data_IF_683621191262
#
_entry.id   IF_683621191262
#
_cell.length_a   1.000
_cell.length_b   1.000
_cell.length_c   1.000
_cell.angle_alpha   90.00
_cell.angle_beta   90.00
_cell.angle_gamma   90.00
#
_symmetry.space_group_name_H-M   'P 1'
#
loop_
_entity.id
_entity.type
_entity.pdbx_description
1 polymer ?
#
# COMPACT_ATOMS: atom_id res chain seq x y z
N UNK A 1 -15.81 24.40 -17.91
CA UNK A 1 -14.77 23.88 -17.63
C UNK A 1 -15.02 22.58 -17.25
N UNK A 2 -14.90 21.67 -18.11
CA UNK A 2 -15.38 19.98 -17.86
C UNK A 2 -14.52 19.74 -16.58
N UNK A 3 -15.13 18.75 -15.72
CA UNK A 3 -14.32 18.57 -14.77
C UNK A 3 -13.72 17.25 -14.92
N UNK A 4 -12.52 16.91 -14.92
CA UNK A 4 -12.18 15.53 -15.17
C UNK A 4 -12.83 14.48 -14.18
N UNK A 5 -12.99 13.31 -15.18
CA UNK A 5 -13.57 12.74 -14.12
C UNK A 5 -12.49 11.61 -12.98
N UNK A 6 -12.17 11.53 -11.67
CA UNK A 6 -11.89 10.71 -10.93
C UNK A 6 -11.40 9.32 -11.14
N UNK A 7 -9.75 9.37 -11.55
CA UNK A 7 -9.13 8.13 -11.98
C UNK A 7 -8.32 7.26 -10.79
N UNK A 8 -8.57 5.95 -10.35
CA UNK A 8 -7.63 5.78 -9.38
C UNK A 8 -6.68 5.32 -10.07
N UNK A 9 -4.98 4.84 -10.15
CA UNK A 9 -4.08 4.40 -10.61
C UNK A 9 -3.41 3.55 -9.27
N UNK A 10 -2.64 2.46 -9.98
CA UNK A 10 -1.58 1.75 -9.40
C UNK A 10 -0.44 1.99 -8.69
N UNK A 11 0.08 1.61 -7.45
CA UNK A 11 1.34 1.74 -6.97
C UNK A 11 2.28 2.13 -8.18
N UNK A 12 2.81 0.91 -8.91
CA UNK A 12 3.63 0.90 -9.84
C UNK A 12 3.61 2.44 -10.91
N UNK A 13 2.16 2.49 -11.28
CA UNK A 13 2.20 4.06 -12.44
C UNK A 13 2.70 5.02 -11.86
N UNK A 14 2.51 5.16 -10.36
CA UNK A 14 2.61 6.26 -9.42
C UNK A 14 3.97 5.78 -9.51
N UNK A 15 4.79 5.02 -9.23
CA UNK A 15 6.22 5.09 -9.35
C UNK A 15 6.87 5.49 -10.50
N UNK A 16 6.56 5.22 -11.63
CA UNK A 16 6.79 5.40 -12.88
C UNK A 16 6.66 6.75 -13.71
N UNK A 17 5.74 7.49 -12.43
CA UNK A 17 5.42 8.98 -13.00
C UNK A 17 6.07 9.65 -11.92
N UNK A 18 6.78 9.17 -10.87
CA UNK A 18 7.63 9.99 -10.03
C UNK A 18 8.87 9.92 -10.14
N UNK A 19 9.17 8.50 -10.88
CA UNK A 19 10.84 8.61 -11.57
C UNK A 19 10.61 9.44 -12.77
N UNK A 20 9.58 9.31 -13.49
CA UNK A 20 10.03 10.47 -14.68
C UNK A 20 9.64 12.05 -14.41
N UNK A 21 9.25 12.11 -13.08
CA UNK A 21 9.15 13.42 -12.35
C UNK A 21 10.38 14.01 -12.35
N UNK A 22 11.25 13.12 -11.44
CA UNK A 22 12.86 13.50 -11.37
C UNK A 22 13.52 13.68 -12.11
N UNK A 23 13.10 13.18 -13.49
CA UNK A 23 13.97 13.35 -14.86
C UNK A 23 13.62 14.39 -15.32
N UNK A 24 12.61 14.94 -15.91
CA UNK A 24 12.18 15.91 -16.71
C UNK A 24 11.18 16.66 -16.01
N UNK A 25 11.04 16.85 -14.14
CA UNK A 25 10.26 18.04 -13.85
C UNK A 25 9.19 17.56 -13.62
N UNK A 26 7.81 17.98 -12.91
CA UNK A 26 6.89 17.81 -12.68
C UNK A 26 5.86 17.88 -13.89
N UNK A 27 5.93 18.91 -14.20
CA UNK A 27 4.69 20.15 -15.60
C UNK A 27 4.91 18.89 -16.58
N UNK A 28 6.16 18.50 -16.92
CA UNK A 28 6.65 17.58 -18.17
C UNK A 28 6.34 16.17 -17.98
N UNK A 29 6.06 15.71 -16.83
CA UNK A 29 6.06 14.17 -16.22
C UNK A 29 4.14 14.71 -16.03
N UNK A 30 3.36 15.46 -15.96
CA UNK A 30 2.04 15.61 -15.75
C UNK A 30 1.66 15.64 -17.15
N UNK A 31 2.21 15.80 -18.09
CA UNK A 31 2.13 16.17 -19.72
C UNK A 31 2.24 14.55 -20.16
N UNK A 32 2.87 13.74 -20.00
CA UNK A 32 3.49 12.76 -20.20
C UNK A 32 2.42 12.01 -19.96
N UNK A 33 2.15 11.37 -18.46
CA UNK A 33 1.30 10.53 -18.36
C UNK A 33 -0.28 11.08 -18.44
N UNK A 34 -0.21 12.36 -18.96
CA UNK A 34 -2.13 12.59 -19.25
C UNK A 34 -2.42 13.00 -17.73
N UNK A 35 -2.05 13.57 -16.70
CA UNK A 35 -2.15 13.26 -15.34
C UNK A 35 -2.10 14.79 -14.41
N UNK A 36 -2.64 15.42 -13.56
CA UNK A 36 -2.80 16.64 -12.96
C UNK A 36 -1.36 16.71 -12.22
N UNK A 37 -0.61 18.18 -12.31
CA UNK A 37 0.81 18.23 -11.84
C UNK A 37 0.65 18.18 -10.14
N UNK A 38 -0.52 18.33 -9.69
CA UNK A 38 -0.93 17.89 -8.15
C UNK A 38 -1.35 16.63 -7.73
N UNK A 39 -1.29 15.31 -9.00
CA UNK A 39 -1.27 14.13 -8.28
C UNK A 39 0.13 13.98 -8.87
N UNK A 40 1.04 14.26 -9.68
CA UNK A 40 2.62 13.72 -9.23
C UNK A 40 3.51 15.04 -8.40
N UNK A 41 2.91 15.71 -7.50
CA UNK A 41 3.60 16.52 -6.60
C UNK A 41 3.32 15.40 -5.45
N UNK A 42 1.52 14.82 -5.49
CA UNK A 42 1.19 14.51 -4.10
C UNK A 42 1.77 12.77 -4.18
N UNK A 43 2.15 12.00 -5.12
CA UNK A 43 3.14 10.81 -5.80
C UNK A 43 4.54 11.28 -4.98
N UNK A 44 5.27 12.26 -5.36
CA UNK A 44 6.62 12.47 -5.07
C UNK A 44 6.76 12.76 -3.53
N UNK A 45 5.59 13.45 -2.73
CA UNK A 45 5.77 12.99 -1.58
C UNK A 45 5.47 11.81 -0.88
N UNK A 46 4.40 11.09 -1.51
CA UNK A 46 4.50 9.74 -0.74
C UNK A 46 4.98 8.79 -1.69
N UNK A 47 6.14 8.87 -2.14
CA UNK A 47 7.06 7.53 -2.84
C UNK A 47 7.11 6.63 -1.96
N UNK A 48 7.26 6.44 -0.71
CA UNK A 48 8.16 5.59 -0.07
C UNK A 48 6.61 4.68 0.31
N UNK A 49 5.78 5.22 0.40
CA UNK A 49 4.46 4.76 0.82
C UNK A 49 4.47 3.52 -0.13
N UNK A 50 4.12 4.00 -1.57
CA UNK A 50 4.59 3.18 -2.73
C UNK A 50 5.41 2.00 -2.84
N UNK A 51 6.98 2.33 -2.49
CA UNK A 51 7.76 1.41 -2.93
C UNK A 51 7.82 -0.06 -1.89
N UNK A 52 6.67 0.81 -0.33
CA UNK A 52 7.25 -0.24 0.62
C UNK A 52 5.50 -0.92 0.27
N UNK A 53 4.68 -1.02 -0.55
CA UNK A 53 3.04 -1.33 -0.74
C UNK A 53 3.63 -2.42 -2.13
N UNK A 54 2.15 -3.08 -2.92
CA UNK A 54 2.09 -4.09 -3.58
C UNK A 54 1.43 -3.09 -4.49
N UNK A 55 2.88 -3.54 -5.85
CA UNK A 55 2.74 -2.94 -7.22
C UNK A 55 1.47 -2.75 -7.79
N UNK A 56 0.79 -3.90 -7.09
CA UNK A 56 -0.48 -3.72 -8.07
C UNK A 56 -1.69 -2.59 -6.98
N UNK A 57 -1.53 -2.59 -5.77
CA UNK A 57 -2.34 -1.38 -4.83
C UNK A 57 -2.36 -0.07 -5.41
N UNK A 58 -4.00 0.16 -5.46
CA UNK A 58 -4.35 1.47 -5.97
C UNK A 58 -4.13 2.58 -5.16
N UNK A 59 -4.85 1.92 -3.94
CA UNK A 59 -5.18 2.73 -2.71
C UNK A 59 -4.91 2.71 -1.87
N UNK A 60 -4.23 3.15 -0.73
CA UNK A 60 -4.09 2.46 0.91
C UNK A 60 -5.52 2.93 1.53
N UNK A 61 -6.10 2.59 1.84
CA UNK A 61 -7.74 2.82 2.36
C UNK A 61 -7.78 1.82 3.74
N UNK A 62 -6.67 1.09 4.11
CA UNK A 62 -6.54 0.77 5.57
C UNK A 62 -5.30 1.17 6.02
N UNK A 63 -5.72 1.80 6.95
CA UNK A 63 -4.30 2.87 8.31
C UNK A 63 -3.49 2.05 8.18
N UNK A 64 -2.91 2.74 9.30
CA UNK A 64 -1.36 2.10 10.10
C UNK A 64 -2.34 0.81 10.44
N UNK A 65 -1.23 -0.11 11.13
CA UNK A 65 -2.07 -0.98 12.43
C UNK A 65 -1.75 -0.81 13.49
N UNK A 66 -2.92 -1.05 13.92
CA UNK A 66 -3.59 -0.90 15.57
C UNK A 66 -2.68 -0.96 16.92
N UNK A 67 -2.52 -2.23 16.23
CA UNK A 67 -1.19 -3.03 17.19
C UNK A 67 0.23 -3.52 16.14
N UNK A 68 1.09 -2.29 16.08
CA UNK A 68 2.27 -3.09 15.32
C UNK A 68 2.63 -4.18 15.68
N UNK A 69 3.29 -4.81 16.70
CA UNK A 69 3.89 -5.87 17.32
C UNK A 69 2.95 -6.99 16.81
N UNK A 70 1.57 -7.22 18.05
CA UNK A 70 1.29 -7.95 17.90
C UNK A 70 0.58 -8.64 16.52
N UNK A 71 0.01 -7.22 15.45
CA UNK A 71 -0.45 -7.86 13.63
C UNK A 71 1.27 -8.20 13.30
N UNK A 72 2.11 -8.07 13.89
CA UNK A 72 3.66 -8.40 12.89
C UNK A 72 3.80 -10.12 13.29
N UNK A 73 3.63 -10.53 14.74
CA UNK A 73 3.50 -11.58 14.64
C UNK A 73 2.40 -12.56 14.24
N UNK A 74 0.85 -12.33 14.65
CA UNK A 74 -0.16 -13.04 13.78
C UNK A 74 0.03 -12.93 12.52
N UNK A 75 0.65 -12.48 11.79
CA UNK A 75 0.95 -12.47 10.24
C UNK A 75 2.10 -12.91 10.30
N UNK A 76 3.34 -13.32 11.08
CA UNK A 76 4.05 -13.98 10.65
C UNK A 76 3.85 -15.62 11.00
N UNK A 77 2.89 -15.74 12.06
CA UNK A 77 2.08 -17.05 11.94
C UNK A 77 1.24 -17.70 10.99
N UNK A 78 0.30 -16.72 10.32
CA UNK A 78 -0.44 -17.01 9.51
C UNK A 78 0.33 -16.97 7.70
N UNK A 79 1.10 -16.71 8.11
CA UNK A 79 2.45 -17.08 6.32
C UNK A 79 2.60 -18.44 6.62
N UNK A 80 3.22 -18.93 7.94
CA UNK A 80 3.31 -20.40 8.42
C UNK A 80 2.13 -21.02 8.19
N UNK A 81 1.24 -21.41 8.80
CA UNK A 81 -0.03 -22.07 8.38
C UNK A 81 -0.27 -21.89 7.13
N UNK A 82 -0.21 -21.27 5.73
CA UNK A 82 -0.55 -21.03 4.74
C UNK A 82 0.29 -21.86 3.91
N UNK A 83 1.92 -21.58 4.41
CA UNK A 83 2.43 -22.75 3.68
C UNK A 83 2.56 -24.19 3.81
N UNK A 84 1.87 -24.53 5.20
CA UNK A 84 2.14 -25.69 5.50
C UNK A 84 0.27 -25.94 4.85
N UNK A 85 0.17 -25.52 3.96
CA UNK A 85 -1.36 -25.49 3.22
C UNK A 85 -2.71 -25.69 4.35
N UNK A 86 -2.63 -25.50 5.70
CA UNK A 86 -3.62 -25.21 6.16
C UNK A 86 -4.50 -23.73 6.66
N UNK A 87 -6.15 -23.94 6.01
CA UNK A 87 -6.96 -22.93 5.96
C UNK A 87 -6.74 -21.75 7.29
N UNK A 88 -6.30 -20.69 7.13
CA UNK A 88 -6.62 -20.17 8.52
C UNK A 88 -7.64 -19.49 8.48
N UNK A 89 -8.83 -19.31 9.59
CA UNK A 89 -9.81 -19.08 9.58
C UNK A 89 -9.52 -17.81 10.67
N UNK A 90 -10.03 -16.61 10.63
CA UNK A 90 -10.65 -15.45 11.38
C UNK A 90 -11.23 -15.52 12.67
N UNK A 91 -11.45 -16.53 13.29
CA UNK A 91 -11.35 -17.16 14.43
C UNK A 91 -10.33 -17.75 14.74
N UNK A 92 -9.24 -18.50 14.36
CA UNK A 92 -7.94 -19.04 14.29
C UNK A 92 -7.08 -17.53 15.14
N UNK A 93 -7.63 -16.72 14.34
CA UNK A 93 -6.55 -15.40 14.17
C UNK A 93 -7.02 -14.91 15.74
N UNK A 94 -7.52 -14.74 16.20
CA UNK A 94 -8.60 -14.26 16.99
C UNK A 94 -7.82 -14.82 18.45
N UNK A 95 -8.30 -16.44 18.29
CA UNK A 95 -7.75 -17.16 19.58
C UNK A 95 -5.89 -17.04 19.61
N UNK A 96 -5.67 -17.03 18.24
CA UNK A 96 -3.58 -16.86 18.10
C UNK A 96 -3.71 -15.48 19.14
N UNK A 97 -4.11 -14.31 19.04
CA UNK A 97 -3.89 -12.92 19.40
C UNK A 97 -4.10 -13.01 20.59
N UNK A 98 -4.94 -13.50 21.63
CA UNK A 98 -5.49 -14.03 22.81
C UNK A 98 -4.10 -14.58 23.61
N UNK A 99 -3.89 -15.70 22.76
CA UNK A 99 -2.90 -16.15 23.39
C UNK A 99 -1.28 -15.52 23.69
N UNK A 100 -0.75 -14.67 22.19
CA UNK A 100 -0.01 -14.03 22.18
C UNK A 100 -0.38 -12.97 23.27
N UNK A 101 -1.03 -12.35 23.56
CA UNK A 101 -1.23 -11.45 24.23
C UNK A 101 -1.30 -11.63 25.77
N UNK A 102 -1.40 -12.99 26.34
CA UNK A 102 -1.08 -13.54 28.05
C UNK A 102 -0.34 -14.10 27.91
N UNK A 103 0.74 -14.31 26.62
CA UNK A 103 1.96 -15.25 26.78
C UNK A 103 3.25 -14.10 27.25
N UNK A 104 2.90 -12.78 27.36
CA UNK A 104 3.59 -11.50 27.73
C UNK A 104 2.92 -10.93 29.23
#
# INVERSE_FOLDING_TARGET
MMKRKRVSYTADFKLNAVEKANEVGNREAARFFNVDESNIRLWRRNKTNFENCDRRKRTDRRGKPHWPELEAEIHKWILKERDDGKAVSTFSIRMKARVLLHAK
#
